data_IF_790616051637
#
_entry.id   IF_790616051637
#
_cell.length_a   1.000
_cell.length_b   1.000
_cell.length_c   1.000
_cell.angle_alpha   90.00
_cell.angle_beta   90.00
_cell.angle_gamma   90.00
#
_symmetry.space_group_name_H-M   'P 1'
#
loop_
_entity.id
_entity.type
_entity.pdbx_description
1 polymer ?
#
# COMPACT_ATOMS: atom_id res chain seq x y z
N UNK A 1 -17.99 -14.03 -17.24
CA UNK A 1 -18.61 -13.37 -17.47
C UNK A 1 -17.57 -12.28 -16.59
N UNK A 2 -18.68 -11.89 -16.02
CA UNK A 2 -19.16 -10.92 -14.99
C UNK A 2 -18.03 -11.13 -14.15
N UNK A 3 -16.91 -11.84 -14.75
CA UNK A 3 -16.06 -11.88 -13.71
C UNK A 3 -15.78 -10.74 -13.10
N UNK A 4 -16.22 -10.91 -11.39
CA UNK A 4 -15.41 -10.45 -11.02
C UNK A 4 -16.15 -8.66 -10.81
N UNK A 5 -16.33 -8.14 -11.70
CA UNK A 5 -16.87 -6.60 -11.94
C UNK A 5 -16.49 -5.70 -10.39
N UNK A 6 -16.17 -6.47 -9.32
CA UNK A 6 -15.86 -5.56 -8.06
C UNK A 6 -14.12 -5.77 -7.66
N UNK A 7 -14.05 -7.27 -7.78
CA UNK A 7 -12.33 -6.84 -8.11
C UNK A 7 -11.82 -6.42 -9.42
N UNK A 8 -12.40 -6.43 -10.28
CA UNK A 8 -11.78 -5.18 -10.97
C UNK A 8 -11.80 -3.82 -10.86
N UNK A 9 -13.07 -3.89 -10.08
CA UNK A 9 -13.03 -2.22 -9.62
C UNK A 9 -12.38 -1.70 -7.89
N UNK A 10 -12.22 -2.58 -7.38
CA UNK A 10 -11.14 -3.07 -6.41
C UNK A 10 -9.34 -2.46 -7.12
N UNK A 11 -9.09 -3.30 -7.88
CA UNK A 11 -7.71 -3.07 -8.70
C UNK A 11 -7.36 -1.79 -9.32
N UNK A 12 -8.86 -1.16 -10.31
CA UNK A 12 -8.93 0.08 -10.39
C UNK A 12 -8.48 1.01 -9.54
N UNK A 13 -9.36 0.73 -8.55
CA UNK A 13 -9.54 2.27 -7.57
C UNK A 13 -8.41 2.21 -6.76
N UNK A 14 -7.74 1.12 -6.27
CA UNK A 14 -6.23 1.34 -5.89
C UNK A 14 -4.95 1.79 -6.61
N UNK A 15 -5.60 1.30 -7.90
CA UNK A 15 -3.93 2.00 -8.55
C UNK A 15 -4.62 3.65 -8.78
N UNK A 16 -5.69 3.76 -9.04
CA UNK A 16 -6.16 5.11 -9.22
C UNK A 16 -5.56 6.26 -8.03
N UNK A 17 -6.24 5.49 -7.22
CA UNK A 17 -5.14 6.30 -5.24
C UNK A 17 -4.36 6.37 -5.68
N UNK A 18 -3.77 5.08 -5.84
CA UNK A 18 -1.96 5.41 -5.62
C UNK A 18 -1.01 6.43 -6.99
N UNK A 19 -2.32 6.47 -7.83
CA UNK A 19 -1.46 7.13 -9.08
C UNK A 19 -1.90 8.56 -8.63
N UNK A 20 -3.17 8.77 -8.00
CA UNK A 20 -3.33 10.21 -7.37
C UNK A 20 -2.76 10.94 -6.29
N UNK A 21 -2.28 10.05 -5.44
CA UNK A 21 -1.17 10.43 -4.42
C UNK A 21 -0.19 10.89 -4.86
N UNK A 22 0.35 9.87 -5.77
CA UNK A 22 1.60 10.30 -6.68
C UNK A 22 1.59 11.62 -7.23
N UNK A 23 0.28 11.77 -7.88
CA UNK A 23 0.39 13.60 -8.45
C UNK A 23 0.18 14.25 -7.85
N UNK A 24 -0.68 14.61 -6.82
CA UNK A 24 -0.71 15.41 -6.16
C UNK A 24 0.20 15.71 -4.57
N UNK A 25 1.11 14.64 -4.69
CA UNK A 25 2.35 14.62 -3.76
C UNK A 25 3.79 15.37 -3.72
N UNK A 26 4.39 15.36 -3.71
CA UNK A 26 6.46 15.80 -3.91
C UNK A 26 6.11 14.75 -5.42
N UNK A 27 6.31 15.55 -6.04
CA UNK A 27 6.19 15.06 -7.45
C UNK A 27 7.33 14.12 -7.40
N UNK A 28 8.50 14.90 -6.44
CA UNK A 28 9.86 13.73 -7.03
C UNK A 28 10.26 12.42 -6.21
N UNK A 29 9.14 11.88 -5.66
CA UNK A 29 8.67 11.01 -5.14
C UNK A 29 7.78 10.02 -5.33
N UNK A 30 8.12 9.35 -6.43
CA UNK A 30 7.34 8.57 -6.95
C UNK A 30 7.07 7.48 -6.73
N UNK A 31 5.60 6.64 -6.14
CA UNK A 31 5.50 5.41 -5.44
C UNK A 31 5.95 4.21 -6.14
N UNK A 32 6.75 3.66 -6.15
CA UNK A 32 6.60 2.43 -6.98
C UNK A 32 5.69 1.39 -6.51
N UNK A 33 4.98 1.10 -7.48
CA UNK A 33 4.21 -0.03 -7.19
C UNK A 33 4.20 -1.29 -7.45
N UNK A 34 4.21 -2.65 -6.97
CA UNK A 34 4.46 -3.35 -7.86
C UNK A 34 2.95 -4.34 -7.41
N UNK A 35 3.05 -5.03 -8.91
CA UNK A 35 1.46 -5.54 -8.90
C UNK A 35 1.78 -7.15 -9.31
N UNK A 36 1.09 -7.84 -8.07
CA UNK A 36 1.55 -9.19 -8.16
C UNK A 36 0.59 -10.54 -8.05
N UNK A 37 0.38 -11.17 -8.66
CA UNK A 37 -0.93 -11.96 -7.85
C UNK A 37 -1.99 -11.19 -7.55
N UNK A 38 -2.90 -10.42 -8.45
CA UNK A 38 -3.64 -10.03 -8.22
C UNK A 38 -3.82 -9.25 -7.16
N UNK A 39 -2.54 -8.61 -6.32
CA UNK A 39 -2.33 -7.76 -5.11
C UNK A 39 -1.44 -6.54 -5.75
N UNK A 40 -1.19 -5.46 -5.11
CA UNK A 40 -0.81 -4.83 -4.94
C UNK A 40 0.56 -4.73 -3.36
N UNK A 41 1.84 -4.69 -3.70
CA UNK A 41 2.59 -4.71 -2.66
C UNK A 41 3.60 -3.63 -2.47
N UNK A 42 3.98 -2.96 -1.28
CA UNK A 42 4.05 -1.86 -0.94
C UNK A 42 5.70 -1.68 -0.23
N UNK A 43 7.09 -1.37 -0.20
CA UNK A 43 7.81 -1.61 1.21
C UNK A 43 7.38 -0.44 1.98
N UNK A 44 7.83 -0.58 3.35
CA UNK A 44 7.46 0.29 4.01
C UNK A 44 7.66 2.20 3.84
N UNK A 45 9.04 2.30 3.01
CA UNK A 45 9.60 3.24 2.39
C UNK A 45 8.48 3.56 1.53
N UNK A 46 8.01 3.33 0.63
CA UNK A 46 6.54 3.18 0.02
C UNK A 46 5.68 3.96 0.61
N UNK A 47 5.09 3.05 1.39
CA UNK A 47 3.96 3.99 2.58
C UNK A 47 4.57 5.19 3.25
N UNK A 48 5.79 5.44 3.38
CA UNK A 48 6.27 6.66 4.00
C UNK A 48 5.64 7.39 3.11
N UNK A 49 6.01 7.15 2.23
CA UNK A 49 5.35 8.51 0.99
C UNK A 49 4.31 8.77 0.70
N UNK A 50 3.64 7.46 0.73
CA UNK A 50 1.86 7.20 0.32
C UNK A 50 1.08 7.87 1.27
N UNK A 51 1.76 7.92 2.50
CA UNK A 51 0.83 8.48 4.02
C UNK A 51 1.60 9.64 4.28
N UNK A 52 2.94 10.19 4.01
CA UNK A 52 2.97 11.16 4.49
C UNK A 52 4.08 11.11 5.94
N UNK A 53 3.93 9.78 6.42
CA UNK A 53 4.65 10.07 7.87
C UNK A 53 5.92 9.40 7.47
N UNK A 54 6.51 9.40 9.02
CA UNK A 54 7.99 8.79 8.74
C UNK A 54 8.01 7.63 9.04
N UNK A 55 9.11 6.74 8.92
CA UNK A 55 9.39 5.54 8.76
C UNK A 55 8.92 5.05 10.13
N UNK A 56 9.57 5.25 11.19
CA UNK A 56 9.19 4.93 12.60
C UNK A 56 7.67 4.47 12.40
N UNK A 57 6.84 5.91 12.48
CA UNK A 57 5.43 5.26 12.21
C UNK A 57 4.74 4.62 11.38
N UNK A 58 5.27 4.09 10.68
CA UNK A 58 4.94 2.93 9.55
C UNK A 58 5.20 1.62 10.33
N UNK A 59 6.30 1.82 10.55
CA UNK A 59 6.80 0.47 11.32
C UNK A 59 6.57 0.12 12.36
N UNK A 60 5.61 1.05 13.30
CA UNK A 60 5.06 1.01 14.69
C UNK A 60 3.31 0.58 14.11
N UNK A 61 3.00 1.39 13.23
CA UNK A 61 1.71 0.68 12.84
C UNK A 61 1.56 -0.89 12.72
N UNK A 62 2.62 -1.34 11.40
CA UNK A 62 2.81 -2.18 11.15
C UNK A 62 2.99 -3.77 12.48
N UNK A 63 3.68 -2.73 13.33
CA UNK A 63 3.98 -3.95 14.44
C UNK A 63 2.85 -3.90 15.27
N UNK A 64 2.18 -2.93 15.59
CA UNK A 64 0.86 -3.14 16.43
C UNK A 64 -0.59 -4.13 15.78
N UNK A 65 -0.30 -3.71 14.22
CA UNK A 65 -1.83 -4.34 13.59
C UNK A 65 -1.27 -6.19 14.02
N UNK A 66 0.22 -6.70 13.64
CA UNK A 66 0.21 -7.72 13.79
C UNK A 66 -0.01 -8.11 15.06
N UNK A 67 0.82 -7.69 16.17
CA UNK A 67 0.25 -7.70 18.03
C UNK A 67 -1.32 -8.09 18.36
N UNK A 68 -1.65 -7.38 17.39
CA UNK A 68 -2.96 -7.40 17.94
C UNK A 68 -4.57 -8.01 17.00
N UNK A 69 -3.09 -9.19 16.12
CA UNK A 69 -3.92 -10.12 15.35
C UNK A 69 -4.89 -9.63 14.45
N UNK A 70 -4.67 -8.57 13.84
CA UNK A 70 -5.74 -8.09 13.03
C UNK A 70 -5.31 -8.73 11.49
N UNK A 71 -4.20 -9.08 11.19
CA UNK A 71 -3.73 -9.46 9.98
C UNK A 71 -2.38 -10.36 10.69
N UNK A 72 -2.25 -11.43 9.56
CA UNK A 72 -1.55 -12.40 10.02
C UNK A 72 0.29 -12.12 9.13
N UNK A 73 1.04 -12.34 9.45
CA UNK A 73 2.02 -11.82 9.12
C UNK A 73 2.54 -13.01 7.51
N UNK A 74 2.08 -14.04 7.54
CA UNK A 74 2.39 -14.77 6.49
C UNK A 74 1.74 -14.49 5.23
N UNK A 75 0.44 -13.94 5.60
CA UNK A 75 -0.52 -13.74 4.75
C UNK A 75 0.05 -12.40 4.08
N UNK A 76 0.48 -11.34 4.61
CA UNK A 76 0.70 -10.24 4.34
C UNK A 76 1.93 -9.41 3.76
N UNK A 77 3.02 -10.42 3.94
CA UNK A 77 4.15 -9.62 3.55
C UNK A 77 4.99 -10.69 2.44
N UNK A 78 5.50 -10.56 1.51
CA UNK A 78 6.54 -11.29 0.70
C UNK A 78 7.81 -10.40 0.44
N UNK A 79 9.16 -11.23 0.26
CA UNK A 79 10.06 -10.55 -0.15
C UNK A 79 10.43 -10.89 -1.78
N UNK A 80 10.40 -9.67 -2.25
CA UNK A 80 10.69 -9.54 -3.55
C UNK A 80 12.10 -8.62 -3.68
N UNK A 81 13.10 -9.25 -5.05
CA UNK A 81 14.18 -8.93 -5.18
C UNK A 81 14.25 -7.53 -6.00
N UNK A 82 15.20 -6.77 -5.65
CA UNK A 82 15.00 -5.35 -6.63
C UNK A 82 16.27 -4.95 -6.42
N UNK A 83 16.39 -4.23 -7.85
CA UNK A 83 17.95 -3.88 -7.84
C UNK A 83 17.89 -2.68 -7.77
N UNK A 84 19.39 -2.13 -6.79
CA UNK A 84 19.54 -0.78 -6.56
C UNK A 84 20.63 -0.25 -6.67
N UNK A 85 21.03 1.08 -6.99
CA UNK A 85 22.02 1.58 -7.49
C UNK A 85 22.23 2.17 -5.94
N UNK A 86 23.46 1.87 -5.66
CA UNK A 86 24.24 1.87 -4.31
C UNK A 86 25.65 2.56 -5.03
N UNK A 87 26.00 3.71 -4.92
CA UNK A 87 26.99 4.14 -5.28
C UNK A 87 26.74 4.71 -6.66
N UNK A 88 28.03 3.93 -6.99
CA UNK A 88 28.51 3.73 -8.83
C UNK A 88 28.15 2.15 -9.15
N UNK A 89 28.03 1.11 -8.18
CA UNK A 89 27.51 0.06 -8.17
C UNK A 89 25.67 -0.39 -8.60
N UNK A 90 25.55 -1.21 -9.26
CA UNK A 90 23.87 -2.15 -8.72
C UNK A 90 24.68 -3.46 -7.73
N UNK A 91 23.45 -3.04 -6.99
CA UNK A 91 23.06 -4.55 -5.77
C UNK A 91 21.78 -4.69 -5.96
N UNK A 92 21.70 -6.16 -5.62
CA UNK A 92 20.39 -6.47 -5.71
C UNK A 92 20.17 -7.34 -4.26
N UNK A 93 19.01 -6.54 -3.74
CA UNK A 93 18.56 -6.83 -2.49
C UNK A 93 16.87 -7.54 -2.33
N UNK A 94 16.97 -8.70 -1.31
CA UNK A 94 15.89 -8.55 -1.24
C UNK A 94 14.96 -8.02 -0.48
N UNK A 95 13.58 -7.50 -0.90
CA UNK A 95 13.48 -6.31 0.11
C UNK A 95 11.92 -6.65 0.63
N UNK A 96 11.38 -6.46 1.90
CA UNK A 96 10.19 -6.89 1.96
C UNK A 96 9.17 -6.25 1.79
N UNK A 97 8.21 -6.42 1.55
CA UNK A 97 6.75 -5.68 0.85
C UNK A 97 5.62 -6.07 1.63
N UNK A 98 4.54 -5.24 1.73
CA UNK A 98 3.59 -5.47 2.23
C UNK A 98 2.44 -5.81 1.45
N UNK A 99 1.60 -5.92 1.40
CA UNK A 99 0.27 -6.43 0.65
C UNK A 99 -1.16 -5.33 0.49
N UNK A 100 -2.07 -5.41 -0.11
CA UNK A 100 -3.05 -4.21 -0.14
C UNK A 100 -3.44 -4.17 0.83
N UNK A 101 -3.75 -5.38 2.02
CA UNK A 101 -4.51 -5.64 2.95
C UNK A 101 -3.74 -4.72 4.13
N UNK A 102 -2.44 -4.68 4.27
CA UNK A 102 -1.77 -4.60 5.02
C UNK A 102 -1.57 -3.21 5.02
N UNK A 103 -1.50 -2.68 3.45
CA UNK A 103 -1.79 -0.67 2.92
C UNK A 103 -2.72 -0.30 4.09
N UNK A 104 -4.12 -1.26 3.43
CA UNK A 104 -5.26 -0.20 4.19
C UNK A 104 -5.31 -0.46 5.78
N UNK A 105 -4.28 -0.99 6.22
CA UNK A 105 -4.85 -1.35 7.59
C UNK A 105 -4.00 -0.04 8.11
N UNK A 106 -2.67 0.03 7.70
CA UNK A 106 -2.08 1.35 8.18
C UNK A 106 -2.84 2.56 7.93
N UNK A 107 -3.50 3.08 6.42
CA UNK A 107 -4.12 3.86 6.12
C UNK A 107 -5.20 4.26 7.50
N UNK A 108 -5.65 3.73 8.05
CA UNK A 108 -6.83 3.39 8.55
C UNK A 108 -6.20 4.12 10.39
N UNK A 109 -4.67 3.82 10.32
CA UNK A 109 -4.34 4.03 12.05
C UNK A 109 -3.33 5.23 11.83
N UNK A 110 -2.95 5.92 10.65
CA UNK A 110 -2.27 7.14 10.24
C UNK A 110 -4.06 7.95 10.35
N UNK A 111 -3.02 9.47 10.97
CA UNK A 111 -3.71 10.75 11.32
C UNK A 111 -3.54 11.73 11.00
N UNK A 112 -3.91 11.68 9.97
CA UNK A 112 -3.28 12.98 9.02
C UNK A 112 -4.51 13.02 7.69
N UNK A 113 -4.13 14.40 6.92
CA UNK A 113 -5.13 14.82 5.75
C UNK A 113 -4.89 13.60 4.45
N UNK A 114 -3.72 13.28 4.48
CA UNK A 114 -3.78 12.21 3.33
C UNK A 114 -4.34 10.81 3.39
N UNK A 115 -4.35 10.37 4.95
CA UNK A 115 -5.29 9.06 5.29
C UNK A 115 -7.11 9.28 5.57
N UNK A 116 -7.15 10.50 5.69
CA UNK A 116 -8.18 11.16 5.43
C UNK A 116 -9.18 10.66 4.23
N UNK A 117 -8.34 11.45 2.74
CA UNK A 117 -8.38 11.09 1.60
C UNK A 117 -8.60 9.51 1.36
N UNK A 118 -7.54 8.79 1.86
CA UNK A 118 -7.37 7.18 1.81
C UNK A 118 -9.18 6.86 2.51
N UNK A 119 -8.93 7.17 4.01
CA UNK A 119 -10.20 6.51 4.13
C UNK A 119 -11.49 6.56 3.26
N UNK A 120 -11.58 7.84 2.80
CA UNK A 120 -12.98 8.10 1.47
C UNK A 120 -12.39 7.75 1.03
N UNK A 121 -11.50 6.86 0.03
CA UNK A 121 -11.80 6.08 -0.99
C UNK A 121 -11.91 4.74 -0.39
N UNK A 122 -11.26 4.31 0.25
CA UNK A 122 -11.78 3.26 1.00
C UNK A 122 -12.95 3.13 1.26
N UNK A 123 -13.54 4.22 1.81
CA UNK A 123 -14.96 3.95 2.20
C UNK A 123 -15.94 3.94 1.12
N UNK A 124 -15.72 4.28 -0.01
CA UNK A 124 -16.27 4.73 -1.03
C UNK A 124 -15.98 2.84 -2.47
N UNK A 125 -14.80 2.31 -1.90
CA UNK A 125 -14.46 1.28 -2.28
C UNK A 125 -15.49 -0.21 -1.78
N UNK A 126 -15.66 0.19 -0.53
CA UNK A 126 -16.96 -1.31 0.31
C UNK A 126 -18.02 -0.98 0.19
N UNK A 127 -18.69 0.36 -0.10
CA UNK A 127 -19.83 0.94 -0.37
C UNK A 127 -20.53 0.51 -1.43
N UNK A 128 -19.27 0.53 -2.76
CA UNK A 128 -19.35 -0.08 -3.87
C UNK A 128 -19.75 -1.71 -4.40
N UNK A 129 -18.44 -1.86 -3.29
CA UNK A 129 -18.80 -3.38 -3.53
C UNK A 129 -20.40 -3.95 -2.79
N UNK A 130 -20.67 -3.63 -2.00
CA UNK A 130 -21.86 -4.07 -1.63
C UNK A 130 -23.58 -4.01 -1.98
N UNK A 131 -23.18 -3.19 -2.76
CA UNK A 131 -24.33 -2.66 -3.15
C UNK A 131 -24.56 -3.66 -4.02
N UNK A 132 -23.75 -4.68 -4.59
CA UNK A 132 -24.08 -5.97 -5.53
C UNK A 132 -24.69 -6.45 -4.47
#
# INVERSE_FOLDING_TARGET
LVKNKAEITIRSSAAEYLTYVASVGDQQDSIDMRYEDENIWLTQKMMVTLYGVGLPTINEHIKKIYADSELEESATIRNFRIVQTEGSRQVTRDTKHYNLQMIIAVGFKVNNERAVQFRKWANRIVKDYTII
#
